data_IF_201480764338
#
_entry.id   IF_201480764338
#
_cell.length_a   1.000
_cell.length_b   1.000
_cell.length_c   1.000
_cell.angle_alpha   90.00
_cell.angle_beta   90.00
_cell.angle_gamma   90.00
#
_symmetry.space_group_name_H-M   'P 1'
#
loop_
_entity.id
_entity.type
_entity.pdbx_description
1 polymer ?
#
# COMPACT_ATOMS: atom_id res chain seq x y z
N UNK A 1 14.90 36.71 -32.44
CA UNK A 1 14.81 35.16 -32.39
C UNK A 1 14.12 34.71 -31.54
N UNK A 2 12.72 33.71 -31.65
CA UNK A 2 11.87 33.14 -30.90
C UNK A 2 11.97 33.14 -29.63
N UNK A 3 11.34 33.97 -29.16
CA UNK A 3 11.00 34.16 -27.63
C UNK A 3 8.82 33.60 -27.26
N UNK A 4 8.67 32.95 -28.79
CA UNK A 4 7.65 32.33 -28.48
C UNK A 4 7.53 30.88 -28.45
N UNK A 5 8.88 30.32 -28.48
CA UNK A 5 8.72 28.88 -27.62
C UNK A 5 8.90 28.62 -26.77
N UNK A 6 9.70 29.26 -25.85
CA UNK A 6 10.09 29.67 -24.21
C UNK A 6 8.46 29.58 -23.79
N UNK A 7 7.34 30.54 -24.03
CA UNK A 7 6.22 30.56 -23.43
C UNK A 7 5.73 28.71 -23.65
N UNK A 8 5.72 28.83 -24.63
CA UNK A 8 5.16 27.05 -25.30
C UNK A 8 5.36 26.22 -24.19
N UNK A 9 6.63 25.85 -24.21
CA UNK A 9 7.42 25.37 -23.43
C UNK A 9 7.09 24.80 -21.91
N UNK A 10 7.13 26.67 -21.18
CA UNK A 10 6.27 26.69 -20.26
C UNK A 10 5.34 26.16 -19.99
N UNK A 11 4.19 26.79 -20.63
CA UNK A 11 2.63 25.96 -20.90
C UNK A 11 2.72 24.76 -20.32
N UNK A 12 3.61 23.97 -21.81
CA UNK A 12 3.80 22.40 -22.18
C UNK A 12 4.07 22.01 -20.28
N UNK A 13 4.84 22.28 -19.99
CA UNK A 13 5.61 21.81 -18.66
C UNK A 13 5.06 22.19 -17.48
N UNK A 14 4.05 22.99 -17.84
CA UNK A 14 2.85 22.96 -16.40
C UNK A 14 1.65 22.22 -16.67
N UNK A 15 1.07 22.14 -18.35
CA UNK A 15 0.51 20.95 -18.42
C UNK A 15 0.67 19.46 -17.99
N UNK A 16 1.76 19.21 -17.77
CA UNK A 16 2.99 18.00 -17.62
C UNK A 16 2.86 18.16 -16.23
N UNK A 17 3.25 18.80 -15.27
CA UNK A 17 3.43 19.01 -14.26
C UNK A 17 2.07 18.80 -13.24
N UNK A 18 0.54 19.34 -14.08
CA UNK A 18 -0.51 19.16 -13.55
C UNK A 18 -0.85 17.48 -13.50
N UNK A 19 -1.02 17.06 -14.98
CA UNK A 19 -1.50 16.07 -15.10
C UNK A 19 -0.83 14.95 -13.96
N UNK A 20 0.90 14.83 -14.07
CA UNK A 20 1.05 14.50 -12.76
C UNK A 20 0.64 14.28 -11.42
N UNK A 21 0.88 15.74 -10.93
CA UNK A 21 -0.27 16.33 -9.56
C UNK A 21 -1.37 15.25 -9.60
N UNK A 22 -2.38 15.01 -10.27
CA UNK A 22 -3.38 14.37 -10.53
C UNK A 22 -3.54 12.96 -10.82
N UNK A 23 -2.47 12.35 -11.40
CA UNK A 23 -2.49 11.02 -11.50
C UNK A 23 -1.23 10.36 -9.97
N UNK A 24 -0.65 11.21 -9.68
CA UNK A 24 -0.24 10.58 -8.22
C UNK A 24 -1.32 11.23 -7.09
N UNK A 25 -2.35 11.96 -7.12
CA UNK A 25 -3.61 11.79 -6.05
C UNK A 25 -4.23 10.85 -6.29
N UNK A 26 -4.29 9.77 -7.85
CA UNK A 26 -4.94 8.90 -7.96
C UNK A 26 -4.25 7.31 -7.14
N UNK A 27 -3.06 7.69 -7.31
CA UNK A 27 -1.97 6.40 -7.32
C UNK A 27 -2.11 6.25 -5.62
N UNK A 28 -2.24 7.25 -5.30
CA UNK A 28 -1.97 6.92 -3.71
C UNK A 28 -3.36 7.10 -3.01
N UNK A 29 -4.92 7.05 -3.91
CA UNK A 29 -5.75 6.78 -2.93
C UNK A 29 -5.86 5.37 -2.44
N UNK A 30 -5.20 4.89 -1.76
CA UNK A 30 -5.36 3.35 -1.12
C UNK A 30 -6.78 4.48 -0.19
N UNK A 31 -7.93 3.22 -0.99
CA UNK A 31 -9.28 3.40 0.13
C UNK A 31 -9.42 3.60 1.30
N UNK A 32 -9.78 4.97 1.75
CA UNK A 32 -10.15 5.40 3.26
C UNK A 32 -10.58 4.39 3.98
N UNK A 33 -9.85 3.34 3.79
CA UNK A 33 -10.40 2.31 4.88
C UNK A 33 -10.06 2.73 6.22
N UNK A 34 -11.56 3.27 6.91
CA UNK A 34 -11.67 3.85 8.50
C UNK A 34 -10.64 3.06 9.37
N UNK A 35 -9.77 3.54 10.24
CA UNK A 35 -9.37 2.78 10.80
C UNK A 35 -9.15 1.39 11.35
N UNK A 36 -10.53 1.77 11.77
CA UNK A 36 -11.31 0.03 12.22
C UNK A 36 -11.75 -0.76 11.17
N UNK A 37 -11.47 -0.43 9.74
CA UNK A 37 -11.59 -0.93 8.72
C UNK A 37 -10.31 -1.98 8.30
N UNK A 38 -8.98 -1.12 8.14
CA UNK A 38 -7.25 -1.16 8.70
C UNK A 38 -7.38 -1.99 9.82
N UNK A 39 -7.66 -2.01 11.19
CA UNK A 39 -7.68 -2.85 12.33
C UNK A 39 -7.99 -4.35 11.79
N UNK A 40 -9.69 -4.44 11.58
CA UNK A 40 -9.99 -5.62 11.08
C UNK A 40 -9.35 -6.70 10.12
N UNK A 41 -8.92 -5.78 9.12
CA UNK A 41 -8.66 -6.69 8.54
C UNK A 41 -6.89 -7.35 8.40
N UNK A 42 -5.99 -6.33 9.27
CA UNK A 42 -4.80 -6.56 10.44
C UNK A 42 -5.02 -8.04 11.06
N UNK A 43 -6.16 -7.84 12.00
CA UNK A 43 -6.73 -8.95 12.46
C UNK A 43 -6.93 -10.47 12.23
N UNK A 44 -7.85 -10.37 11.10
CA UNK A 44 -8.37 -11.30 10.25
C UNK A 44 -6.96 -11.78 9.42
N UNK A 45 -5.77 -11.08 9.10
CA UNK A 45 -5.25 -11.94 8.07
C UNK A 45 -4.03 -12.34 9.26
N UNK A 46 -3.76 -11.66 10.18
CA UNK A 46 -2.79 -12.30 11.23
C UNK A 46 -3.54 -13.69 11.53
N UNK A 47 -4.99 -13.70 11.97
CA UNK A 47 -5.62 -14.83 12.68
C UNK A 47 -5.75 -16.21 11.49
N UNK A 48 -5.54 -15.60 10.13
CA UNK A 48 -5.45 -16.49 9.03
C UNK A 48 -4.20 -17.41 9.36
N UNK A 49 -3.31 -16.80 9.40
CA UNK A 49 -2.00 -17.49 9.71
C UNK A 49 -2.23 -19.13 10.76
N UNK A 50 -3.10 -18.75 11.86
CA UNK A 50 -3.55 -19.61 13.01
C UNK A 50 -4.34 -20.85 12.47
N UNK A 51 -5.01 -20.41 11.18
CA UNK A 51 -5.94 -21.52 9.92
C UNK A 51 -4.84 -22.34 9.48
N UNK A 52 -4.06 -21.52 9.14
CA UNK A 52 -3.47 -22.47 7.93
C UNK A 52 -2.46 -24.12 8.42
N UNK A 53 -2.49 -25.23 8.01
CA UNK A 53 -1.99 -26.22 8.17
C UNK A 53 -0.34 -26.18 7.97
N UNK A 54 0.31 -26.91 8.61
CA UNK A 54 2.19 -26.65 8.92
C UNK A 54 2.58 -26.63 7.33
N UNK A 55 2.19 -27.36 6.58
CA UNK A 55 2.67 -27.85 5.00
C UNK A 55 2.33 -26.08 4.20
N UNK A 56 1.24 -25.53 4.30
CA UNK A 56 0.79 -24.47 3.30
C UNK A 56 1.31 -23.32 4.25
N UNK A 57 1.69 -23.09 5.67
CA UNK A 57 2.81 -22.53 6.29
C UNK A 57 4.26 -22.16 6.09
N UNK A 58 4.88 -23.94 5.23
CA UNK A 58 5.69 -23.96 4.87
C UNK A 58 5.99 -23.93 3.69
N UNK A 59 5.13 -23.68 2.22
CA UNK A 59 4.48 -23.06 1.21
C UNK A 59 4.90 -21.54 1.42
N UNK A 60 4.71 -21.18 2.26
CA UNK A 60 4.64 -19.43 2.39
C UNK A 60 6.03 -19.35 3.38
N UNK A 61 6.68 -19.90 3.60
CA UNK A 61 8.31 -19.65 4.08
C UNK A 61 8.09 -19.20 5.55
N UNK A 62 6.76 -19.66 6.07
CA UNK A 62 6.65 -19.94 7.73
C UNK A 62 7.04 -20.75 8.36
N UNK A 63 6.93 -20.59 9.68
CA UNK A 63 6.89 -22.28 10.95
C UNK A 63 5.98 -21.95 11.70
N UNK A 64 5.14 -22.98 12.09
CA UNK A 64 4.69 -22.39 13.15
C UNK A 64 4.84 -21.59 14.24
N UNK A 65 5.82 -22.06 15.08
CA UNK A 65 6.45 -20.58 15.74
C UNK A 65 6.02 -19.44 15.32
N UNK A 66 6.67 -19.39 14.07
CA UNK A 66 6.58 -17.91 13.72
C UNK A 66 5.53 -16.86 13.08
N UNK A 67 4.45 -18.07 12.68
CA UNK A 67 2.68 -17.71 12.52
C UNK A 67 2.62 -17.72 14.01
N UNK A 68 2.24 -18.27 15.01
CA UNK A 68 2.33 -18.15 16.56
C UNK A 68 2.38 -16.79 16.52
N UNK A 69 3.53 -16.56 17.11
CA UNK A 69 3.97 -14.98 17.11
C UNK A 69 3.69 -13.68 16.60
N UNK A 70 3.52 -14.12 15.05
CA UNK A 70 2.58 -13.47 14.17
C UNK A 70 1.36 -12.92 14.77
N UNK A 71 0.68 -14.01 14.78
CA UNK A 71 -1.00 -13.84 15.37
C UNK A 71 -1.39 -13.60 16.60
N UNK A 72 -0.26 -13.39 17.02
CA UNK A 72 -0.27 -12.91 18.30
C UNK A 72 0.59 -11.59 18.56
N UNK A 73 1.44 -10.72 17.70
CA UNK A 73 1.75 -9.41 17.68
C UNK A 73 0.39 -8.32 18.05
N UNK A 74 0.28 -7.98 18.79
CA UNK A 74 0.06 -6.48 19.41
C UNK A 74 -0.71 -5.36 17.82
N UNK A 75 -1.72 -4.79 17.19
CA UNK A 75 -2.06 -4.44 16.31
C UNK A 75 -1.22 -2.95 16.32
N UNK A 76 -0.52 -2.86 17.17
CA UNK A 76 0.37 -1.03 17.14
C UNK A 76 1.56 -2.10 16.74
N UNK A 77 2.19 -3.08 16.92
CA UNK A 77 3.51 -3.08 15.84
C UNK A 77 3.14 -3.80 14.74
N UNK A 78 4.12 -3.14 13.67
CA UNK A 78 4.28 -3.50 12.33
C UNK A 78 5.77 -4.48 12.35
#
# INVERSE_FOLDING_TARGET
>A
MNGLSDVRLALHSHELQEKSLAANASANSQPCMSRWALYRHRWTTRHALLKLTEDQLRDIGLDAGQAMAEAMKPFWRM
#
